data_IF_249440135891
#
_entry.id   IF_249440135891
#
_cell.length_a   1.000
_cell.length_b   1.000
_cell.length_c   1.000
_cell.angle_alpha   90.00
_cell.angle_beta   90.00
_cell.angle_gamma   90.00
#
_symmetry.space_group_name_H-M   'P 1'
#
loop_
_entity.id
_entity.type
_entity.pdbx_description
1 polymer ?
#
# COMPACT_ATOMS: atom_id res chain seq x y z
N UNK A 1 7.98 13.75 -10.37
CA UNK A 1 8.30 12.52 -9.00
C UNK A 1 6.65 11.45 -9.41
N UNK A 2 7.36 10.19 -9.15
CA UNK A 2 6.55 9.49 -9.53
C UNK A 2 5.74 8.66 -8.47
N UNK A 3 4.47 8.51 -7.92
CA UNK A 3 3.61 8.29 -6.95
C UNK A 3 3.45 6.77 -7.87
N UNK A 4 3.58 5.68 -6.68
CA UNK A 4 3.06 4.33 -7.50
C UNK A 4 1.21 4.15 -6.80
N UNK A 5 1.22 4.63 -5.25
CA UNK A 5 -0.01 3.68 -4.63
C UNK A 5 0.48 4.57 -3.47
N UNK A 6 -1.11 4.83 -2.67
CA UNK A 6 -1.29 5.33 -1.54
C UNK A 6 -2.45 4.56 -1.03
N UNK A 7 -2.31 4.23 0.64
CA UNK A 7 -2.84 3.37 1.73
C UNK A 7 -2.84 4.28 2.79
N UNK A 8 -4.19 4.04 3.54
CA UNK A 8 -4.66 4.33 4.73
C UNK A 8 -4.90 3.31 5.92
N UNK A 9 -4.55 2.99 6.83
CA UNK A 9 -4.14 1.85 7.59
C UNK A 9 -5.25 2.92 9.26
N UNK A 10 -5.94 2.12 9.43
CA UNK A 10 -6.98 2.52 10.73
C UNK A 10 -6.05 2.40 12.10
N UNK A 11 -6.55 2.16 13.27
CA UNK A 11 -5.97 1.71 15.00
C UNK A 11 -6.62 0.13 14.96
N UNK A 12 -7.25 -0.44 14.26
CA UNK A 12 -7.35 -1.70 14.13
C UNK A 12 -6.59 -2.41 12.99
N UNK A 13 -5.29 -1.89 12.71
CA UNK A 13 -4.68 -2.60 11.41
C UNK A 13 -5.35 -2.59 10.00
N UNK A 14 -6.61 -2.54 9.69
CA UNK A 14 -7.41 -2.75 8.76
C UNK A 14 -6.97 -1.62 7.85
N UNK A 15 -6.91 -1.94 6.38
CA UNK A 15 -6.76 -0.95 5.17
C UNK A 15 -8.19 -0.18 4.74
N UNK A 16 -8.73 0.85 5.15
CA UNK A 16 -9.03 1.77 5.09
C UNK A 16 -9.39 2.54 3.77
N UNK A 17 -8.45 2.70 2.66
CA UNK A 17 -8.35 3.46 1.86
C UNK A 17 -6.93 2.51 1.27
N UNK A 18 -7.38 2.70 -0.42
CA UNK A 18 -6.50 1.86 -1.48
C UNK A 18 -6.51 3.06 -2.72
N UNK A 19 -5.45 3.81 -3.20
CA UNK A 19 -5.33 3.96 -4.22
C UNK A 19 -4.06 3.81 -4.88
N UNK A 20 -4.21 3.39 -6.59
CA UNK A 20 -3.01 2.79 -7.34
C UNK A 20 -2.84 3.80 -8.54
N UNK A 21 -1.97 4.19 -8.84
CA UNK A 21 -1.79 5.34 -10.05
C UNK A 21 -0.87 4.57 -11.44
N UNK A 22 -0.23 3.69 -10.37
CA UNK A 22 1.25 2.94 -11.78
C UNK A 22 0.70 1.11 -11.04
N UNK A 23 0.45 0.26 -11.91
CA UNK A 23 0.71 -0.98 -11.72
C UNK A 23 2.26 -1.31 -11.68
N UNK A 24 3.31 -1.00 -10.85
CA UNK A 24 4.80 -1.28 -11.12
C UNK A 24 5.84 -2.52 -10.84
N UNK A 25 4.04 -3.67 -10.90
CA UNK A 25 4.89 -4.65 -10.91
C UNK A 25 5.17 -5.37 -12.56
N UNK A 26 5.24 -4.86 -13.09
CA UNK A 26 5.69 -6.27 -14.64
C UNK A 26 6.29 -5.51 -14.88
N UNK A 27 7.65 -5.71 -14.71
CA UNK A 27 9.18 -5.23 -16.11
C UNK A 27 10.24 -5.96 -15.51
N UNK A 28 10.05 -6.83 -14.88
CA UNK A 28 11.37 -7.54 -14.40
C UNK A 28 11.10 -9.38 -13.97
N UNK A 29 10.41 -9.94 -15.07
CA UNK A 29 11.27 -11.24 -15.51
C UNK A 29 10.33 -11.88 -16.65
N UNK A 30 11.10 -11.08 -17.57
CA UNK A 30 11.20 -12.24 -18.81
C UNK A 30 11.72 -13.45 -18.73
N UNK A 31 10.86 -14.85 -18.53
CA UNK A 31 11.34 -15.91 -18.84
C UNK A 31 12.15 -16.59 -19.84
N UNK A 32 13.70 -16.34 -19.88
CA UNK A 32 14.25 -16.68 -21.11
C UNK A 32 13.75 -18.13 -21.30
N UNK A 33 12.86 -18.21 -22.46
CA UNK A 33 12.47 -19.82 -23.00
C UNK A 33 13.55 -20.65 -23.51
N UNK A 34 13.80 -21.68 -22.73
CA UNK A 34 14.57 -22.46 -23.37
C UNK A 34 13.86 -23.28 -23.69
N UNK A 35 14.17 -24.43 -25.15
CA UNK A 35 13.45 -25.41 -25.30
C UNK A 35 13.98 -26.69 -25.10
N UNK A 36 12.83 -27.42 -23.94
CA UNK A 36 13.53 -28.65 -23.45
C UNK A 36 12.74 -29.65 -24.26
N UNK A 37 12.94 -30.81 -24.81
CA UNK A 37 12.75 -31.73 -25.91
C UNK A 37 11.20 -32.45 -24.28
N UNK A 38 10.72 -33.28 -25.18
CA UNK A 38 9.67 -34.17 -24.43
C UNK A 38 10.58 -35.53 -23.87
N UNK A 39 10.03 -35.96 -22.92
CA UNK A 39 9.92 -37.48 -22.81
C UNK A 39 8.68 -37.63 -21.73
N UNK A 40 7.89 -38.58 -22.15
CA UNK A 40 6.77 -39.75 -21.71
C UNK A 40 7.08 -40.03 -20.55
N UNK A 41 6.29 -40.00 -19.48
CA UNK A 41 5.31 -41.24 -18.75
C UNK A 41 4.62 -40.57 -17.98
N UNK A 42 3.76 -42.00 -18.39
CA UNK A 42 2.40 -41.57 -17.62
C UNK A 42 2.11 -42.15 -16.11
N UNK A 43 1.33 -41.33 -15.26
CA UNK A 43 0.32 -42.19 -14.40
C UNK A 43 -0.76 -41.50 -13.23
N UNK A 44 -1.97 -42.02 -13.25
CA UNK A 44 -2.94 -41.50 -12.40
C UNK A 44 -2.77 -40.24 -11.42
N UNK A 45 -4.43 -40.18 -12.03
CA UNK A 45 -5.26 -39.15 -10.65
C UNK A 45 -5.44 -38.89 -9.38
N UNK A 46 -5.69 -37.80 -8.91
CA UNK A 46 -6.87 -37.37 -8.19
C UNK A 46 -7.09 -36.12 -8.33
N UNK A 47 -7.66 -35.61 -8.34
CA UNK A 47 -9.23 -34.42 -8.75
C UNK A 47 -8.95 -33.67 -7.26
N UNK A 48 -8.27 -32.53 -7.56
CA UNK A 48 -8.80 -31.03 -7.07
C UNK A 48 -8.35 -29.91 -8.39
N UNK A 49 -9.74 -29.43 -8.60
CA UNK A 49 -9.18 -28.73 -9.79
C UNK A 49 -9.53 -26.81 -9.11
N UNK A 50 -8.35 -26.56 -8.97
CA UNK A 50 -7.59 -25.47 -8.72
C UNK A 50 -7.26 -24.63 -10.11
N UNK A 51 -8.04 -24.10 -10.53
CA UNK A 51 -7.79 -23.35 -12.23
C UNK A 51 -6.33 -22.48 -11.83
N UNK A 52 -5.57 -22.85 -12.55
CA UNK A 52 -4.73 -21.77 -12.43
C UNK A 52 -4.84 -20.64 -13.17
N UNK A 53 -4.91 -19.75 -12.39
CA UNK A 53 -5.29 -18.06 -12.74
C UNK A 53 -3.35 -17.86 -12.81
N UNK A 54 -4.01 -17.28 -14.06
CA UNK A 54 -2.80 -16.50 -15.31
C UNK A 54 -2.12 -15.03 -14.47
N UNK A 55 -0.76 -15.49 -14.09
CA UNK A 55 0.26 -14.17 -13.77
C UNK A 55 0.03 -14.24 -12.28
N UNK A 56 0.72 -14.14 -11.30
CA UNK A 56 1.03 -13.60 -10.03
C UNK A 56 0.59 -12.24 -9.46
N UNK A 57 -0.55 -11.61 -10.79
CA UNK A 57 -0.73 -10.81 -9.42
C UNK A 57 -1.71 -10.61 -8.03
N UNK A 58 -0.91 -10.26 -7.02
CA UNK A 58 -1.88 -10.37 -5.47
C UNK A 58 -2.75 -9.36 -5.78
N UNK A 59 -3.50 -9.93 -5.01
CA UNK A 59 -5.35 -8.75 -4.94
C UNK A 59 -4.79 -7.46 -4.56
N UNK A 60 -5.30 -6.70 -4.59
CA UNK A 60 -5.13 -5.14 -3.62
C UNK A 60 -5.04 -5.09 -1.97
N UNK A 61 -5.96 -6.08 -1.68
CA UNK A 61 -6.46 -6.25 -0.50
C UNK A 61 -4.81 -7.29 0.26
N UNK A 62 -4.21 -8.14 -0.88
CA UNK A 62 -3.00 -8.77 -0.02
C UNK A 62 -1.81 -8.16 -0.09
N UNK A 63 -1.83 -6.94 -1.37
CA UNK A 63 -1.08 -6.13 -1.47
C UNK A 63 -1.18 -5.08 -0.03
N UNK A 64 -2.06 -4.76 0.49
CA UNK A 64 -2.17 -4.27 1.40
C UNK A 64 -1.77 -4.55 2.69
N UNK A 65 -1.95 -5.87 2.89
CA UNK A 65 -1.33 -6.88 4.08
C UNK A 65 -0.20 -6.48 4.37
N UNK A 66 0.73 -7.18 3.28
CA UNK A 66 1.89 -7.28 3.05
C UNK A 66 3.00 -6.02 3.02
N UNK A 67 2.11 -4.61 2.67
CA UNK A 67 2.37 -3.38 2.96
C UNK A 67 2.85 -3.36 4.27
N UNK A 68 1.14 -3.45 4.95
CA UNK A 68 1.19 -3.53 6.72
C UNK A 68 2.37 -4.11 7.33
N UNK A 69 2.14 -5.67 6.94
CA UNK A 69 3.67 -6.54 7.43
C UNK A 69 4.67 -5.89 7.54
N UNK A 70 5.54 -5.22 6.60
CA UNK A 70 6.43 -4.45 6.68
C UNK A 70 6.91 -3.37 7.55
N UNK A 71 5.72 -2.26 7.77
CA UNK A 71 5.26 -1.38 8.33
C UNK A 71 5.63 -1.91 9.55
N UNK A 72 4.66 -2.65 10.08
CA UNK A 72 4.64 -2.87 11.22
C UNK A 72 5.92 -3.43 11.61
N UNK A 73 6.34 -4.18 11.34
CA UNK A 73 7.91 -4.90 11.69
C UNK A 73 8.96 -3.70 11.32
N UNK A 74 8.99 -2.94 10.76
CA UNK A 74 10.09 -1.63 10.67
C UNK A 74 9.86 -0.28 11.55
N UNK A 75 8.46 -0.19 11.89
CA UNK A 75 8.41 0.27 12.78
C UNK A 75 8.30 -0.06 14.77
N UNK A 76 8.21 -1.33 14.84
CA UNK A 76 8.83 -2.17 15.78
C UNK A 76 10.40 -2.10 16.29
N UNK A 77 10.90 -2.61 15.19
CA UNK A 77 12.08 -2.70 15.17
C UNK A 77 13.15 -1.23 15.41
N UNK A 78 12.31 0.19 15.12
CA UNK A 78 12.75 1.82 15.43
C UNK A 78 12.53 1.68 16.59
N UNK A 79 11.32 1.45 17.05
CA UNK A 79 10.92 1.46 18.44
C UNK A 79 12.49 1.16 19.88
N UNK A 80 12.74 -0.29 19.40
CA UNK A 80 13.55 -0.99 19.87
C UNK A 80 14.51 -1.12 20.12
N UNK A 81 14.97 -0.42 18.90
CA UNK A 81 16.76 0.18 18.74
C UNK A 81 17.23 1.22 19.34
N UNK A 82 16.03 2.70 19.05
CA UNK A 82 16.10 4.10 18.83
C UNK A 82 15.38 4.23 20.46
N UNK A 83 14.64 3.30 20.94
CA UNK A 83 13.66 3.98 21.66
C UNK A 83 12.50 4.59 21.74
N UNK A 84 11.28 4.20 22.34
CA UNK A 84 9.87 4.77 22.54
C UNK A 84 9.66 6.13 21.57
N UNK A 85 10.28 6.97 21.65
CA UNK A 85 10.16 8.77 21.29
C UNK A 85 10.47 8.38 19.70
N UNK A 86 11.38 7.77 19.33
CA UNK A 86 11.63 7.19 18.09
C UNK A 86 10.82 7.22 16.94
N UNK A 87 10.61 7.55 15.61
CA UNK A 87 9.46 7.21 14.71
C UNK A 87 9.92 6.97 13.22
N UNK A 88 9.44 5.77 12.92
CA UNK A 88 9.78 5.30 11.60
C UNK A 88 9.53 6.27 10.68
N UNK A 89 9.84 6.89 9.57
CA UNK A 89 9.79 8.00 8.55
C UNK A 89 10.21 7.30 7.43
N UNK A 90 10.67 6.70 6.79
CA UNK A 90 10.44 6.34 5.16
C UNK A 90 11.50 4.75 5.40
N UNK A 91 11.60 3.84 4.37
CA UNK A 91 12.28 3.17 4.12
C UNK A 91 12.71 2.73 2.25
N UNK A 92 13.80 2.90 1.62
CA UNK A 92 14.18 3.12 0.81
C UNK A 92 14.50 1.21 -0.02
N UNK A 93 13.94 0.89 -1.33
CA UNK A 93 14.85 -0.09 -1.63
C UNK A 93 15.29 0.07 -2.96
N UNK A 94 15.73 -0.92 -3.66
CA UNK A 94 16.77 -0.73 -4.86
C UNK A 94 15.36 -0.12 -5.73
N UNK A 95 14.08 -0.11 -5.93
CA UNK A 95 12.96 0.21 -6.78
C UNK A 95 11.70 1.12 -5.96
N UNK A 96 11.31 1.21 -5.14
CA UNK A 96 10.23 2.49 -4.55
C UNK A 96 11.00 2.50 -3.20
N UNK A 97 10.45 3.92 -3.18
CA UNK A 97 10.70 4.45 -1.58
C UNK A 97 9.21 4.76 -0.86
N UNK A 98 8.91 4.01 0.63
CA UNK A 98 8.03 4.13 1.07
C UNK A 98 8.23 5.19 2.14
N UNK A 99 6.86 6.52 2.26
CA UNK A 99 6.46 7.37 3.28
C UNK A 99 5.80 6.58 4.19
N UNK A 100 6.25 7.13 5.47
CA UNK A 100 5.31 6.70 6.38
C UNK A 100 4.99 8.12 7.19
N UNK A 101 3.64 8.01 7.99
CA UNK A 101 2.98 9.21 8.70
C UNK A 101 2.34 8.47 9.53
N UNK A 102 2.37 8.51 10.65
CA UNK A 102 1.31 8.11 12.31
C UNK A 102 0.70 9.16 12.27
N UNK A 103 -0.73 9.07 12.83
CA UNK A 103 -1.49 10.23 13.35
C UNK A 103 -1.15 10.05 15.36
N UNK A 104 -1.92 10.71 15.99
CA UNK A 104 -2.09 10.51 16.86
C UNK A 104 -2.95 9.74 17.68
N UNK A 105 -4.13 9.78 16.51
CA UNK A 105 -5.38 8.73 16.76
C UNK A 105 -4.91 7.33 15.87
N UNK A 106 -3.65 7.15 16.09
CA UNK A 106 -3.25 5.79 15.10
C UNK A 106 -3.67 5.34 14.04
N UNK A 107 -4.17 6.44 12.82
CA UNK A 107 -3.92 6.15 11.53
C UNK A 107 -2.59 6.48 11.01
N UNK A 108 -2.53 5.62 9.82
CA UNK A 108 -0.98 5.64 9.75
C UNK A 108 -1.41 5.59 7.92
N UNK A 109 -0.84 6.52 7.04
CA UNK A 109 -0.69 7.04 5.92
C UNK A 109 1.06 6.26 5.35
N UNK A 110 1.02 5.78 4.41
CA UNK A 110 1.62 5.43 3.67
C UNK A 110 1.44 5.66 2.12
N UNK A 111 2.35 6.16 1.48
CA UNK A 111 2.60 6.14 0.10
C UNK A 111 4.53 5.88 -0.41
N UNK A 112 3.71 5.06 -1.91
CA UNK A 112 4.87 4.34 -2.16
C UNK A 112 5.05 5.18 -3.70
N UNK A 113 6.72 5.69 -3.53
CA UNK A 113 6.85 7.12 -4.65
C UNK A 113 8.09 6.13 -5.07
N UNK A 114 8.56 6.69 -6.22
CA UNK A 114 10.02 6.24 -6.99
C UNK A 114 11.17 7.24 -5.49
N UNK A 115 11.98 5.90 -5.88
CA UNK A 115 13.63 5.98 -5.06
C UNK A 115 14.09 7.55 -5.06
N UNK A 116 14.08 8.38 -6.31
CA UNK A 116 14.59 9.65 -6.01
C UNK A 116 13.55 10.90 -5.50
N UNK A 117 12.79 10.39 -4.40
CA UNK A 117 11.44 11.30 -4.30
C UNK A 117 12.43 11.84 -3.00
N UNK A 118 11.96 13.37 -2.43
CA UNK A 118 12.36 13.60 -0.87
C UNK A 118 11.24 12.83 -0.03
N UNK A 119 11.80 13.56 1.16
CA UNK A 119 10.64 13.14 2.31
C UNK A 119 9.16 13.88 2.26
N UNK A 120 8.40 12.98 2.20
CA UNK A 120 6.58 13.35 1.83
C UNK A 120 5.98 13.81 3.34
N UNK A 121 7.15 13.67 4.73
CA UNK A 121 6.09 13.58 5.69
C UNK A 121 5.18 14.64 5.53
N UNK A 122 5.53 16.05 5.72
CA UNK A 122 4.94 17.21 4.75
C UNK A 122 3.84 16.84 4.41
N UNK A 123 4.01 15.96 3.70
CA UNK A 123 2.73 16.17 2.28
C UNK A 123 1.39 14.96 2.56
N UNK A 124 2.43 14.19 3.44
CA UNK A 124 1.48 13.14 4.55
C UNK A 124 0.37 13.90 5.28
N UNK A 125 1.42 14.65 6.17
CA UNK A 125 0.49 15.13 7.20
C UNK A 125 -0.61 16.30 6.54
N UNK A 126 -0.45 17.08 5.35
CA UNK A 126 -1.43 18.21 4.71
C UNK A 126 -2.51 16.87 4.07
N UNK A 127 -2.56 16.07 3.35
CA UNK A 127 -3.45 15.04 3.39
C UNK A 127 -4.02 14.73 4.38
N UNK A 128 -3.57 14.21 5.40
CA UNK A 128 -4.50 13.72 6.84
C UNK A 128 -5.27 15.18 7.38
N UNK A 129 -4.87 16.62 7.09
CA UNK A 129 -5.31 17.82 8.23
C UNK A 129 -6.29 18.29 6.79
N UNK A 130 -6.06 18.20 5.13
CA UNK A 130 -6.34 19.26 4.13
C UNK A 130 -7.70 18.20 3.78
N UNK A 131 -7.67 17.06 3.67
CA UNK A 131 -8.35 15.86 2.94
C UNK A 131 -8.79 15.32 3.82
N UNK A 132 -7.35 14.31 4.61
CA UNK A 132 -9.39 12.84 5.07
C UNK A 132 -9.95 13.57 6.54
N UNK A 133 -9.38 14.59 7.38
CA UNK A 133 -9.92 15.29 8.07
C UNK A 133 -11.68 16.34 7.96
N UNK A 134 -11.19 17.29 6.35
CA UNK A 134 -12.49 17.62 6.08
C UNK A 134 -13.84 16.58 5.63
N UNK A 135 -13.00 15.81 4.93
CA UNK A 135 -14.14 14.98 3.86
C UNK A 135 -14.59 13.57 4.20
N UNK A 136 -13.82 12.70 5.35
CA UNK A 136 -13.92 11.96 6.10
C UNK A 136 -14.25 11.92 7.59
N UNK A 137 -13.53 13.24 8.50
CA UNK A 137 -13.64 13.27 9.94
C UNK A 137 -15.34 14.33 9.96
N UNK A 138 -15.07 15.22 9.47
CA UNK A 138 -16.54 16.02 9.59
C UNK A 138 -17.31 15.60 8.39
N UNK A 139 -17.65 14.36 7.88
CA UNK A 139 -18.77 13.66 7.22
C UNK A 139 -19.34 13.42 8.21
N UNK A 140 -20.47 13.51 8.43
CA UNK A 140 -21.53 13.30 8.70
C UNK A 140 -21.79 11.97 8.03
N UNK A 141 -21.27 11.22 7.40
CA UNK A 141 -22.15 10.42 6.77
C UNK A 141 -21.30 9.28 6.80
N UNK A 142 -19.77 9.62 7.16
CA UNK A 142 -18.77 8.99 6.84
C UNK A 142 -19.05 7.84 8.28
N UNK A 143 -18.72 6.88 8.17
CA UNK A 143 -18.96 6.00 9.50
C UNK A 143 -17.49 5.83 10.46
N UNK A 144 -18.33 6.41 11.96
CA UNK A 144 -16.80 6.56 12.82
C UNK A 144 -16.05 5.53 12.81
N UNK A 145 -16.43 4.14 12.79
CA UNK A 145 -15.32 3.20 12.52
C UNK A 145 -15.18 1.92 10.95
N UNK A 146 -14.35 2.21 10.74
CA UNK A 146 -14.39 1.43 9.66
C UNK A 146 -14.38 -0.30 9.46
N UNK A 147 -15.05 -0.50 10.24
CA UNK A 147 -15.17 -2.03 10.89
C UNK A 147 -15.29 -2.57 9.69
N UNK A 148 -14.12 -4.12 9.60
CA UNK A 148 -14.07 -5.06 8.63
C UNK A 148 -13.73 -4.65 7.24
N UNK A 149 -12.89 -3.25 7.13
CA UNK A 149 -12.43 -2.59 5.98
C UNK A 149 -13.46 -2.20 4.94
N UNK A 150 -14.69 -1.76 5.57
CA UNK A 150 -15.40 -0.61 5.00
C UNK A 150 -15.09 0.63 4.61
N UNK A 151 -14.10 1.11 3.50
CA UNK A 151 -12.69 1.55 3.10
C UNK A 151 -13.79 3.39 3.33
N UNK A 152 -13.03 4.21 2.85
CA UNK A 152 -13.54 5.10 2.85
C UNK A 152 -13.79 5.79 1.37
N UNK A 153 -15.19 5.52 0.79
CA UNK A 153 -15.84 5.44 0.03
C UNK A 153 -16.25 7.38 -0.28
N UNK A 154 -15.80 8.11 -0.36
CA UNK A 154 -15.96 9.71 -0.56
C UNK A 154 -15.12 9.90 -2.32
N UNK A 155 -15.98 10.21 -3.01
CA UNK A 155 -15.53 10.86 -4.10
C UNK A 155 -14.86 11.70 -3.95
N UNK A 156 -15.32 13.07 -3.61
CA UNK A 156 -14.99 14.21 -2.96
C UNK A 156 -12.78 14.08 -2.51
N UNK A 157 -12.87 13.10 -2.06
CA UNK A 157 -11.90 13.08 -1.17
C UNK A 157 -11.02 12.16 -2.44
N UNK A 158 -11.67 11.22 -3.25
CA UNK A 158 -10.65 10.33 -3.86
C UNK A 158 -10.14 11.66 -4.85
N UNK A 159 -10.94 12.60 -5.49
CA UNK A 159 -10.44 13.40 -6.54
C UNK A 159 -9.38 14.30 -5.90
N UNK A 160 -9.48 14.66 -4.45
CA UNK A 160 -8.57 15.26 -3.74
C UNK A 160 -7.13 14.95 -3.41
N UNK A 161 -7.12 14.05 -3.60
CA UNK A 161 -6.32 13.02 -3.19
C UNK A 161 -5.71 12.79 -4.70
N UNK A 162 -6.18 12.74 -5.70
CA UNK A 162 -5.46 12.88 -7.42
C UNK A 162 -5.18 14.16 -7.34
N UNK A 163 -6.15 15.39 -7.19
CA UNK A 163 -5.37 16.10 -7.22
C UNK A 163 -4.25 17.30 -6.92
N UNK A 164 -3.84 16.41 -5.48
CA UNK A 164 -3.07 16.39 -4.83
C UNK A 164 -1.55 16.57 -5.14
N UNK A 165 -1.51 14.87 -5.54
CA UNK A 165 -0.77 13.97 -6.14
C UNK A 165 -0.25 14.16 -7.60
N UNK A 166 -0.84 15.22 -8.46
CA UNK A 166 -0.72 15.68 -9.67
C UNK A 166 0.16 16.91 -9.14
N UNK A 167 -0.26 17.55 -8.00
CA UNK A 167 0.32 18.82 -7.54
C UNK A 167 1.98 18.26 -6.98
N UNK A 168 2.46 17.39 -6.79
CA UNK A 168 3.45 17.02 -5.97
C UNK A 168 4.76 16.29 -6.90
N UNK A 169 3.64 16.23 -8.45
CA UNK A 169 4.30 15.29 -9.24
C UNK A 169 5.12 16.53 -9.91
#
# INVERSE_FOLDING_TARGET
>A
MVVYSFFIFDRHCECIYIRQWLNNVSSATQPLSRPVTASSAATVATSVAEKPSSGNRLSMAEQAKLVFGVIFSLRNMVKKLCGPEDSFLCYRTGHYKLHYYETLSSLRFVMLTDIRTESLKSSLHQIYVNLYVEYVVKNPLSPVEHAGGEGVNNELFELGIDSFVRTID
#
